data_IF_496741381505
#
_entry.id   IF_496741381505
#
_cell.length_a   1.000
_cell.length_b   1.000
_cell.length_c   1.000
_cell.angle_alpha   90.00
_cell.angle_beta   90.00
_cell.angle_gamma   90.00
#
_symmetry.space_group_name_H-M   'P 1'
#
loop_
_entity.id
_entity.type
_entity.pdbx_description
1 polymer ?
#
# COMPACT_ATOMS: atom_id res chain seq x y z
N UNK A 1 0.72 -15.39 -11.60
CA UNK A 1 0.61 -14.31 -10.74
C UNK A 1 -0.02 -14.67 -9.31
N UNK A 2 0.26 -13.13 -8.91
CA UNK A 2 0.24 -12.77 -7.47
C UNK A 2 -1.17 -12.82 -7.28
N UNK A 3 -2.10 -13.37 -5.77
CA UNK A 3 -3.17 -12.90 -5.84
C UNK A 3 -3.13 -11.37 -5.43
N UNK A 4 -4.24 -10.99 -5.41
CA UNK A 4 -3.78 -9.15 -4.96
C UNK A 4 -5.34 -9.07 -4.01
N UNK A 5 -5.05 -8.58 -2.80
CA UNK A 5 -6.33 -8.57 -1.72
C UNK A 5 -6.07 -7.12 -1.39
N UNK A 6 -7.07 -6.61 -1.01
CA UNK A 6 -7.45 -4.83 -0.41
C UNK A 6 -7.96 -5.56 1.08
N UNK A 7 -7.33 -5.19 2.13
CA UNK A 7 -7.92 -4.82 3.25
C UNK A 7 -9.31 -4.30 3.43
N UNK A 8 -10.05 -4.35 4.25
CA UNK A 8 -11.20 -3.37 3.93
C UNK A 8 -10.91 -1.89 4.55
N UNK A 9 -10.15 -1.76 5.54
CA UNK A 9 -9.94 -0.15 5.11
C UNK A 9 -9.25 0.32 3.74
N UNK A 10 -8.25 -0.07 3.12
CA UNK A 10 -7.85 0.00 1.89
C UNK A 10 -8.80 0.13 0.56
N UNK A 11 -9.61 -0.71 0.92
CA UNK A 11 -10.92 -0.91 0.22
C UNK A 11 -11.81 0.64 0.27
N UNK A 12 -11.89 0.88 1.16
CA UNK A 12 -12.34 2.23 1.53
C UNK A 12 -11.72 3.64 0.85
N UNK A 13 -10.14 3.04 1.02
CA UNK A 13 -9.33 4.22 0.75
C UNK A 13 -8.87 4.52 -0.84
N UNK A 14 -9.58 3.52 -1.44
CA UNK A 14 -9.50 2.79 -3.36
C UNK A 14 -11.20 3.49 -3.96
N UNK A 15 -12.01 3.31 -2.77
CA UNK A 15 -13.01 3.91 -3.16
C UNK A 15 -13.33 5.09 -3.48
N UNK A 16 -12.66 5.93 -2.31
CA UNK A 16 -12.52 7.30 -2.25
C UNK A 16 -11.74 8.40 -3.60
N UNK A 17 -10.98 7.48 -4.39
CA UNK A 17 -10.35 7.71 -5.60
C UNK A 17 -10.90 8.14 -6.78
N UNK A 18 -10.50 8.74 -7.83
CA UNK A 18 -11.07 8.95 -8.61
C UNK A 18 -10.60 9.85 -10.11
N UNK A 19 -10.06 9.59 -11.05
CA UNK A 19 -9.72 9.86 -12.28
C UNK A 19 -8.25 9.09 -12.34
N UNK A 20 -7.21 9.86 -12.30
CA UNK A 20 -5.59 9.46 -12.19
C UNK A 20 -5.45 8.85 -11.26
N UNK A 21 -5.61 9.13 -10.17
CA UNK A 21 -5.41 8.50 -9.05
C UNK A 21 -5.72 6.97 -8.85
N UNK A 22 -7.04 7.04 -9.09
CA UNK A 22 -7.84 5.73 -8.68
C UNK A 22 -7.13 4.43 -10.25
N UNK A 23 -6.67 5.34 -11.31
CA UNK A 23 -6.09 4.42 -12.48
C UNK A 23 -4.79 4.41 -12.21
N UNK A 24 -3.86 5.32 -11.72
CA UNK A 24 -2.75 4.91 -11.18
C UNK A 24 -3.19 3.29 -10.24
N UNK A 25 -3.49 3.29 -9.14
CA UNK A 25 -3.66 2.38 -8.39
C UNK A 25 -4.42 0.98 -8.88
N UNK A 26 -5.47 1.12 -10.16
CA UNK A 26 -5.45 -0.11 -11.07
C UNK A 26 -4.32 -0.93 -11.68
N UNK A 27 -3.61 0.12 -12.45
CA UNK A 27 -2.20 -0.08 -12.95
C UNK A 27 -1.17 -0.78 -12.03
N UNK A 28 -1.25 -0.15 -10.69
CA UNK A 28 -0.22 -0.56 -9.39
C UNK A 28 -0.63 -2.58 -9.28
N UNK A 29 -1.96 -2.91 -9.01
CA UNK A 29 -2.44 -3.85 -8.85
C UNK A 29 -2.17 -4.85 -9.96
N UNK A 30 -2.42 -4.47 -10.89
CA UNK A 30 -1.99 -5.32 -12.35
C UNK A 30 -0.30 -5.28 -11.82
N UNK A 31 0.22 -4.65 -12.15
CA UNK A 31 2.12 -5.02 -11.85
C UNK A 31 2.55 -5.67 -10.44
N UNK A 32 1.19 -5.74 -9.22
CA UNK A 32 1.43 -6.66 -8.23
C UNK A 32 1.05 -8.06 -8.98
N UNK A 33 0.10 -8.32 -9.61
CA UNK A 33 -0.20 -9.36 -10.02
C UNK A 33 0.94 -10.55 -10.55
N UNK A 34 1.52 -9.18 -11.76
CA UNK A 34 2.60 -9.69 -12.84
C UNK A 34 3.72 -10.55 -11.99
N UNK A 35 4.12 -9.52 -10.91
CA UNK A 35 5.70 -9.51 -10.66
C UNK A 35 5.48 -9.27 -9.02
N UNK A 36 4.82 -9.44 -8.34
CA UNK A 36 4.25 -9.95 -7.05
C UNK A 36 5.56 -8.67 -6.24
N UNK A 37 5.95 -9.36 -5.33
CA UNK A 37 7.13 -8.95 -4.49
C UNK A 37 8.53 -8.10 -4.80
N UNK A 38 8.62 -8.71 -6.33
CA UNK A 38 10.02 -7.94 -6.78
C UNK A 38 9.95 -6.16 -7.16
N UNK A 39 8.67 -5.99 -7.20
CA UNK A 39 8.37 -4.57 -7.13
C UNK A 39 8.19 -3.90 -5.66
N UNK A 40 8.22 -2.40 -5.48
CA UNK A 40 8.10 -1.87 -4.09
C UNK A 40 9.34 -1.96 -3.91
N UNK A 41 9.33 -0.74 -3.04
CA UNK A 41 10.69 0.20 -1.67
C UNK A 41 9.97 -1.10 -0.57
N UNK A 42 11.29 -1.68 -0.21
CA UNK A 42 11.18 -2.52 1.70
C UNK A 42 11.15 -1.33 2.15
N UNK A 43 9.28 -1.65 3.33
CA UNK A 43 9.63 -0.78 4.60
C UNK A 43 10.27 -1.67 6.08
N UNK A 44 11.10 -0.44 6.81
CA UNK A 44 11.54 -1.02 7.94
C UNK A 44 10.95 -0.78 9.31
N UNK A 45 11.05 -1.25 10.49
CA UNK A 45 10.59 -0.95 11.54
C UNK A 45 11.33 0.34 11.80
N UNK A 46 10.40 1.55 12.71
CA UNK A 46 11.39 2.67 13.39
C UNK A 46 10.08 2.39 14.82
N UNK A 47 11.22 4.11 15.31
CA UNK A 47 9.90 3.85 16.68
C UNK A 47 8.22 4.08 16.87
N UNK A 48 8.40 4.38 15.99
CA UNK A 48 6.48 4.97 15.60
C UNK A 48 5.91 3.68 14.97
N UNK A 49 6.46 2.87 13.85
CA UNK A 49 6.03 1.89 13.22
C UNK A 49 6.75 0.72 13.11
N UNK A 50 6.07 -0.86 12.83
CA UNK A 50 6.63 -1.77 12.78
C UNK A 50 6.29 -2.25 11.19
N UNK A 51 6.56 -1.86 9.68
CA UNK A 51 6.31 -2.24 8.36
C UNK A 51 7.28 -3.07 7.82
N UNK A 52 8.34 -3.44 9.12
CA UNK A 52 9.19 -4.51 8.08
C UNK A 52 8.41 -5.92 7.62
N UNK A 53 8.70 -6.40 6.09
CA UNK A 53 7.61 -6.87 5.70
C UNK A 53 6.81 -6.65 4.57
N UNK A 54 6.58 -5.34 4.83
CA UNK A 54 5.85 -4.55 3.92
C UNK A 54 6.60 -3.66 2.78
N UNK A 55 5.97 -3.42 1.92
CA UNK A 55 6.31 -2.62 0.77
C UNK A 55 5.38 -1.49 0.62
N UNK A 56 6.45 -0.71 -0.49
CA UNK A 56 5.80 0.64 -1.13
C UNK A 56 5.95 0.69 -2.35
N UNK A 57 4.71 1.52 -2.79
CA UNK A 57 4.58 1.83 -4.37
C UNK A 57 4.09 3.28 -4.08
N UNK A 58 4.98 4.37 -4.62
CA UNK A 58 4.82 5.79 -4.71
C UNK A 58 4.47 6.54 -6.00
N UNK A 59 3.68 7.39 -6.36
CA UNK A 59 3.99 8.25 -7.31
C UNK A 59 4.10 9.60 -6.90
N UNK A 60 4.67 10.22 -7.33
CA UNK A 60 5.20 11.50 -6.26
C UNK A 60 4.60 12.64 -7.57
N UNK A 61 4.38 12.48 -8.52
CA UNK A 61 3.79 13.51 -9.51
C UNK A 61 2.54 13.32 -9.23
N UNK A 62 1.83 12.02 -8.83
CA UNK A 62 0.15 12.35 -8.71
C UNK A 62 -0.13 12.58 -6.69
N UNK A 63 0.95 12.59 -6.54
CA UNK A 63 1.21 12.32 -4.39
C UNK A 63 0.62 11.25 -4.06
N UNK A 64 0.61 10.09 -4.52
CA UNK A 64 -0.11 8.94 -4.18
C UNK A 64 0.73 7.81 -3.47
N UNK A 65 0.61 7.23 -2.99
CA UNK A 65 1.41 6.05 -2.25
C UNK A 65 0.40 4.85 -1.54
N UNK A 66 0.89 3.62 -1.92
CA UNK A 66 0.05 2.17 -1.91
C UNK A 66 1.16 1.28 -1.23
N UNK A 67 1.00 1.13 0.27
CA UNK A 67 1.25 0.21 0.98
C UNK A 67 0.98 -0.94 0.91
N UNK A 68 1.84 -2.34 1.06
CA UNK A 68 1.47 -3.85 0.89
C UNK A 68 2.24 -4.51 1.53
N UNK A 69 1.84 -6.03 1.37
CA UNK A 69 2.73 -6.87 2.13
C UNK A 69 2.54 -7.65 1.74
N UNK A 70 3.61 -8.32 0.99
CA UNK A 70 3.61 -10.12 0.63
C UNK A 70 3.27 -11.33 1.66
N UNK A 71 2.36 -12.15 0.78
CA UNK A 71 2.64 -13.36 2.24
C UNK A 71 3.46 -14.65 1.53
N UNK A 72 3.22 -15.79 2.10
CA UNK A 72 4.00 -16.98 1.97
C UNK A 72 3.06 -17.95 0.95
N UNK A 73 1.69 -17.30 0.49
CA UNK A 73 1.17 -17.93 -0.60
C UNK A 73 1.47 -17.51 -1.52
N UNK A 74 2.39 -16.69 -2.30
CA UNK A 74 1.73 -15.42 -3.47
C UNK A 74 1.10 -15.13 -3.63
N UNK A 75 0.32 -14.58 -2.13
CA UNK A 75 -0.74 -13.37 -2.67
C UNK A 75 0.34 -11.98 -1.77
N UNK A 76 -0.78 -10.58 -2.39
CA UNK A 76 -0.54 -9.46 -2.03
C UNK A 76 -1.67 -8.81 -1.03
N UNK A 77 -1.47 -8.32 -0.11
CA UNK A 77 -2.48 -7.57 0.88
C UNK A 77 -1.69 -6.16 0.43
N UNK A 78 -3.00 -5.37 -0.31
CA UNK A 78 -3.23 -3.80 -0.12
C UNK A 78 -3.57 -3.26 1.29
N UNK A 79 -2.82 -2.61 2.06
CA UNK A 79 -3.36 -2.30 3.59
C UNK A 79 -3.33 -0.81 3.68
N UNK A 80 -3.40 -0.04 2.86
CA UNK A 80 -3.32 1.67 2.94
C UNK A 80 -2.96 1.92 1.54
N UNK A 81 -3.95 2.93 0.98
CA UNK A 81 -4.06 3.76 -0.19
C UNK A 81 -3.62 5.15 0.46
N UNK A 82 -3.19 5.81 -0.33
CA UNK A 82 -3.31 7.64 0.43
C UNK A 82 -3.14 8.28 -1.04
N UNK A 83 -3.77 9.29 -0.97
CA UNK A 83 -3.26 10.58 -1.90
C UNK A 83 -2.77 11.76 -0.87
N UNK A 84 -1.44 11.72 -1.20
CA UNK A 84 -0.53 12.65 0.03
C UNK A 84 -0.58 14.03 -0.61
N UNK A 85 -1.43 14.68 0.19
CA UNK A 85 -0.46 16.42 0.32
C UNK A 85 0.62 16.12 1.12
N UNK A 86 1.51 17.60 1.16
CA UNK A 86 3.03 17.44 1.72
C UNK A 86 2.96 17.46 3.00
N UNK A 87 1.84 17.65 3.98
CA UNK A 87 1.49 17.10 5.41
C UNK A 87 1.05 15.99 5.81
N UNK A 88 0.90 15.17 5.34
CA UNK A 88 0.50 13.70 5.29
C UNK A 88 1.90 12.31 4.92
N UNK A 89 2.98 12.87 4.95
CA UNK A 89 4.19 12.04 4.68
C UNK A 89 4.33 10.70 5.87
N UNK A 90 4.58 11.32 7.06
CA UNK A 90 4.29 10.59 8.23
C UNK A 90 3.40 10.17 8.63
N UNK A 91 2.09 10.26 8.39
CA UNK A 91 0.92 10.07 9.35
C UNK A 91 0.15 8.28 8.02
N UNK A 92 0.66 8.84 7.13
CA UNK A 92 0.68 7.29 6.38
C UNK A 92 1.16 5.88 7.26
N UNK A 93 2.45 5.92 7.28
CA UNK A 93 2.81 4.97 8.15
C UNK A 93 2.33 4.35 9.38
N UNK A 94 1.96 5.73 10.01
CA UNK A 94 1.51 5.23 11.18
C UNK A 94 -0.36 4.74 11.29
N UNK A 95 -0.86 5.30 10.19
CA UNK A 95 -2.02 4.50 9.67
C UNK A 95 -1.77 2.83 9.54
N UNK A 96 -0.99 3.00 8.42
CA UNK A 96 -0.24 1.65 8.23
C UNK A 96 -0.01 0.80 9.55
N UNK A 97 0.43 1.39 10.42
CA UNK A 97 1.20 0.59 11.49
C UNK A 97 -0.35 -0.23 12.35
N UNK A 98 -1.06 0.75 12.72
CA UNK A 98 -2.57 0.79 12.98
C UNK A 98 -3.38 0.09 12.51
N UNK A 99 -3.51 -0.34 10.98
CA UNK A 99 -4.68 -1.12 10.49
C UNK A 99 -3.33 -2.40 10.55
N UNK A 100 -2.37 -2.96 10.52
CA UNK A 100 -1.33 -4.02 10.98
C UNK A 100 -2.03 -4.13 11.84
N UNK A 101 -1.41 -3.63 13.40
CA UNK A 101 -1.94 -4.33 14.66
C UNK A 101 -3.39 -4.88 14.82
N UNK A 102 -4.01 -4.40 13.83
CA UNK A 102 -6.03 -4.87 13.83
C UNK A 102 -6.05 -6.38 13.07
N UNK A 103 -5.25 -6.64 12.17
CA UNK A 103 -5.34 -7.74 10.93
C UNK A 103 -4.06 -8.95 11.55
N UNK A 104 -2.73 -8.17 12.06
CA UNK A 104 -1.96 -9.30 12.79
C UNK A 104 -2.05 -9.30 14.10
#
# INVERSE_FOLDING_TARGET
MAKVFFWKEAEKDYKKLDGMLKQWVDAAGERLRIRGSEIGKDLGNTTYSKLAGFKELKNQKLGIRLIFKPTTDNQIEIIEIVAIGKREEEKVFLTAEKRRKKHL
#
